data_IF_170251352586
#
_entry.id   IF_170251352586
#
_cell.length_a   1.000
_cell.length_b   1.000
_cell.length_c   1.000
_cell.angle_alpha   90.00
_cell.angle_beta   90.00
_cell.angle_gamma   90.00
#
_symmetry.space_group_name_H-M   'P 1'
#
loop_
_entity.id
_entity.type
_entity.pdbx_description
1 polymer ?
#
# COMPACT_ATOMS: atom_id res chain seq x y z
N UNK A 1 33.51 -9.15 -15.36
CA UNK A 1 32.44 -8.16 -14.97
C UNK A 1 32.05 -7.98 -13.32
N UNK A 2 32.74 -7.24 -12.21
CA UNK A 2 32.70 -7.30 -11.41
C UNK A 2 31.67 -6.76 -10.33
N UNK A 3 31.40 -7.33 -9.32
CA UNK A 3 29.80 -6.48 -8.55
C UNK A 3 30.40 -5.02 -8.20
N UNK A 4 28.86 -4.21 -8.82
CA UNK A 4 28.94 -2.60 -8.23
C UNK A 4 29.53 -2.90 -6.77
N UNK A 5 29.84 -1.30 -6.75
CA UNK A 5 29.75 -0.79 -4.75
C UNK A 5 28.99 0.06 -4.52
N UNK A 6 27.98 0.28 -3.71
CA UNK A 6 27.45 1.09 -3.11
C UNK A 6 28.42 1.81 -2.03
N UNK A 7 28.90 3.60 -2.39
CA UNK A 7 29.68 3.89 -1.72
C UNK A 7 29.10 4.94 -1.05
N UNK A 8 28.18 5.44 -1.46
CA UNK A 8 27.15 6.69 -0.38
C UNK A 8 25.57 6.18 -0.62
N UNK A 9 25.01 6.50 0.48
CA UNK A 9 23.49 6.86 0.55
C UNK A 9 23.32 8.29 0.98
N UNK A 10 23.21 9.21 0.96
CA UNK A 10 23.04 10.36 1.48
C UNK A 10 21.37 11.23 0.99
N UNK A 11 20.50 12.10 1.82
CA UNK A 11 19.93 12.72 1.99
C UNK A 11 20.37 14.14 0.85
N UNK A 12 19.62 14.56 0.07
CA UNK A 12 20.51 15.90 -0.40
C UNK A 12 20.33 17.65 0.02
N UNK A 13 21.22 18.37 -0.07
CA UNK A 13 20.39 19.38 0.97
C UNK A 13 19.05 19.85 1.29
N UNK A 14 18.32 19.90 0.48
CA UNK A 14 16.83 19.82 0.57
C UNK A 14 16.28 18.80 1.13
N UNK A 15 16.72 17.52 1.55
CA UNK A 15 16.15 16.71 2.28
C UNK A 15 14.67 16.17 1.43
N UNK A 16 14.91 16.61 -0.02
CA UNK A 16 13.72 15.73 -0.97
C UNK A 16 14.10 14.99 -1.75
N UNK A 17 15.19 14.65 -1.54
CA UNK A 17 16.23 13.16 -2.30
C UNK A 17 16.92 12.15 -1.65
N UNK A 18 16.50 10.93 -1.65
CA UNK A 18 17.96 10.05 -1.15
C UNK A 18 18.78 9.88 -2.52
N UNK A 19 20.10 9.89 -2.20
CA UNK A 19 20.89 9.90 -2.95
C UNK A 19 22.05 8.29 -2.80
N UNK A 20 21.58 7.71 -4.02
CA UNK A 20 22.72 6.48 -3.95
C UNK A 20 23.54 6.42 -4.65
N UNK A 21 25.20 6.56 -4.27
CA UNK A 21 25.88 6.41 -5.15
C UNK A 21 26.62 5.10 -5.40
N UNK A 22 26.92 4.45 -6.09
CA UNK A 22 27.93 3.27 -6.50
C UNK A 22 29.19 3.45 -7.40
N UNK A 23 30.18 3.10 -8.08
CA UNK A 23 31.33 2.78 -8.62
C UNK A 23 31.20 2.44 -9.68
N UNK A 24 30.37 1.40 -9.91
CA UNK A 24 29.82 0.90 -11.46
C UNK A 24 28.50 1.06 -12.02
N UNK A 25 27.70 0.94 -12.82
CA UNK A 25 26.36 0.75 -13.19
C UNK A 25 25.75 -0.23 -12.55
N UNK A 26 24.12 0.26 -11.68
CA UNK A 26 23.80 -0.54 -10.68
C UNK A 26 22.09 -0.60 -11.32
N UNK A 27 21.60 -1.80 -11.57
CA UNK A 27 20.14 -2.23 -11.95
C UNK A 27 19.65 -2.20 -10.27
N UNK A 28 18.16 -1.97 -10.56
CA UNK A 28 17.47 -1.98 -9.22
C UNK A 28 16.23 -2.25 -9.16
N UNK A 29 15.54 -2.56 -7.90
CA UNK A 29 13.86 -2.88 -8.13
C UNK A 29 13.83 -2.74 -6.84
N UNK A 30 12.30 -2.00 -6.86
CA UNK A 30 11.96 -1.39 -5.58
C UNK A 30 10.77 -1.62 -5.29
N UNK A 31 10.42 -1.18 -4.13
CA UNK A 31 8.58 -1.17 -3.75
C UNK A 31 8.47 -1.65 -1.85
N UNK A 32 6.83 -1.59 -1.57
CA UNK A 32 7.23 -1.36 0.05
C UNK A 32 7.77 -2.99 0.25
N UNK A 33 8.36 -3.20 1.27
CA UNK A 33 8.48 -4.45 1.98
C UNK A 33 7.18 -4.81 3.19
N UNK A 34 6.41 -5.06 2.66
CA UNK A 34 5.33 -5.72 3.63
C UNK A 34 5.65 -6.12 4.83
N UNK A 35 6.60 -6.95 5.22
CA UNK A 35 6.99 -7.59 6.36
C UNK A 35 7.58 -6.49 7.62
N UNK A 36 8.57 -5.27 7.01
CA UNK A 36 8.94 -4.77 7.87
C UNK A 36 8.32 -3.48 7.63
N UNK A 37 6.96 -2.79 6.82
CA UNK A 37 6.47 -1.68 6.47
C UNK A 37 7.44 -0.53 5.78
N UNK A 38 8.53 -0.85 5.50
CA UNK A 38 9.87 0.30 5.04
C UNK A 38 9.24 -0.40 3.08
N UNK A 39 10.20 1.25 2.64
CA UNK A 39 10.13 1.22 1.62
C UNK A 39 11.14 0.51 1.20
N UNK A 40 11.64 -0.55 0.10
CA UNK A 40 12.54 -1.50 0.22
C UNK A 40 13.49 -1.20 -1.66
N UNK A 41 14.52 -0.80 -1.20
CA UNK A 41 15.43 -0.42 -2.93
C UNK A 41 16.44 -1.70 -2.87
N UNK A 42 16.65 -2.82 -3.51
CA UNK A 42 16.99 -3.62 -3.85
C UNK A 42 17.91 -3.49 -4.96
N UNK A 43 19.49 -3.97 -4.39
CA UNK A 43 20.37 -3.45 -5.80
C UNK A 43 21.41 -5.08 -5.73
N UNK A 44 20.66 -5.92 -7.10
CA UNK A 44 21.35 -6.75 -7.47
C UNK A 44 22.91 -6.42 -8.06
N UNK A 45 23.89 -7.80 -7.81
CA UNK A 45 24.81 -8.08 -8.51
C UNK A 45 25.89 -6.38 -7.59
N UNK A 46 25.86 -6.50 -6.64
CA UNK A 46 25.81 -4.84 -5.63
C UNK A 46 26.49 -5.60 -4.90
N UNK A 47 27.66 -5.17 -4.11
CA UNK A 47 28.20 -4.80 -2.65
C UNK A 47 28.21 -3.31 -1.59
N UNK A 48 27.80 -3.58 -0.41
CA UNK A 48 27.69 -2.85 0.49
C UNK A 48 29.36 -1.92 1.05
N UNK A 49 29.47 -1.02 0.49
CA UNK A 49 31.11 -0.55 1.26
C UNK A 49 30.64 -0.65 2.80
N UNK A 50 31.41 -1.20 4.05
CA UNK A 50 31.79 -1.18 5.07
C UNK A 50 31.60 0.21 5.78
N UNK A 51 32.42 1.83 5.02
CA UNK A 51 32.40 2.51 5.58
C UNK A 51 30.84 3.53 5.43
N UNK A 52 29.88 2.71 4.84
CA UNK A 52 28.64 3.44 4.48
C UNK A 52 27.75 3.20 5.70
N UNK A 53 27.52 4.57 5.96
CA UNK A 53 26.27 4.51 7.65
C UNK A 53 24.97 5.16 7.16
N UNK A 54 25.14 5.48 5.93
CA UNK A 54 23.87 6.05 5.62
C UNK A 54 23.42 7.02 6.02
N UNK A 55 22.20 7.87 5.92
CA UNK A 55 22.49 9.51 5.83
C UNK A 55 22.05 9.95 7.77
N UNK A 56 22.56 10.99 7.83
CA UNK A 56 22.54 11.43 9.32
C UNK A 56 20.39 12.17 9.44
N UNK A 57 20.09 11.36 10.24
CA UNK A 57 18.33 12.06 10.41
C UNK A 57 18.30 12.44 11.64
N UNK A 58 17.40 13.80 11.06
CA UNK A 58 17.12 14.85 12.38
C UNK A 58 15.50 14.78 12.89
N UNK A 59 14.78 15.00 13.84
CA UNK A 59 13.56 15.06 14.16
C UNK A 59 12.67 15.93 12.90
N UNK A 60 13.68 16.37 11.89
CA UNK A 60 12.73 17.55 10.73
C UNK A 60 13.18 16.35 9.41
N UNK A 61 13.67 15.27 9.27
CA UNK A 61 13.75 14.29 7.96
C UNK A 61 12.89 14.02 7.55
N UNK A 62 12.67 13.73 6.37
CA UNK A 62 11.78 12.97 5.63
C UNK A 62 11.82 11.65 5.53
N UNK A 63 12.65 10.90 6.40
CA UNK A 63 12.68 9.61 7.03
C UNK A 63 13.45 9.38 8.20
N UNK A 64 12.51 8.52 8.85
CA UNK A 64 12.37 8.00 10.26
C UNK A 64 13.69 7.33 10.89
N UNK A 65 13.69 6.40 9.37
CA UNK A 65 15.00 5.20 9.45
C UNK A 65 14.87 4.97 7.74
N UNK A 66 16.58 5.03 7.54
CA UNK A 66 17.20 4.07 6.77
C UNK A 66 18.14 3.24 7.63
N UNK A 67 17.70 2.00 6.25
CA UNK A 67 18.86 0.68 6.97
C UNK A 67 19.39 0.09 6.05
N UNK A 68 20.69 -0.25 5.66
CA UNK A 68 21.66 -0.95 5.07
C UNK A 68 21.97 -2.10 5.07
N UNK A 69 21.96 -2.94 4.34
CA UNK A 69 21.83 -4.39 4.37
C UNK A 69 22.69 -5.58 3.28
N UNK A 70 23.54 -5.76 3.50
CA UNK A 70 23.93 -6.95 2.49
C UNK A 70 23.21 -8.39 2.98
N UNK A 71 22.30 -8.32 2.18
CA UNK A 71 21.21 -9.81 2.10
C UNK A 71 22.17 -10.86 1.49
N UNK A 72 22.39 -10.97 0.96
CA UNK A 72 23.56 -12.33 0.39
C UNK A 72 24.94 -11.76 -0.24
N UNK A 73 25.72 -12.70 -0.50
CA UNK A 73 27.28 -11.94 -1.21
C UNK A 73 27.12 -11.27 -2.45
N UNK A 74 25.99 -10.95 -3.11
CA UNK A 74 26.17 -10.18 -4.22
C UNK A 74 24.45 -9.11 -4.22
N UNK A 75 23.88 -8.98 -3.04
CA UNK A 75 22.20 -8.03 -3.30
C UNK A 75 22.48 -7.09 -1.77
N UNK A 76 22.42 -6.19 -2.37
CA UNK A 76 22.23 -4.68 -0.93
C UNK A 76 20.57 -4.41 -1.07
N UNK A 77 20.10 -4.23 -0.32
CA UNK A 77 18.92 -4.20 0.43
C UNK A 77 19.19 -2.65 1.18
N UNK A 78 18.38 -1.96 0.73
CA UNK A 78 18.08 -0.43 1.29
C UNK A 78 16.63 -0.46 1.92
N UNK A 79 16.45 -0.03 3.14
CA UNK A 79 14.82 0.12 3.83
C UNK A 79 14.75 1.56 4.38
N UNK A 80 13.70 1.72 3.80
CA UNK A 80 13.34 3.35 4.33
C UNK A 80 11.87 3.01 4.84
N UNK A 81 12.33 4.02 6.19
CA UNK A 81 11.08 4.40 6.76
C UNK A 81 10.63 5.43 7.11
N UNK A 82 9.57 5.94 5.98
CA UNK A 82 9.48 7.90 5.48
C UNK A 82 8.85 8.46 7.23
N UNK A 83 9.18 9.48 7.21
CA UNK A 83 8.16 10.57 8.37
C UNK A 83 6.99 10.13 8.20
N UNK A 84 6.06 10.61 8.93
CA UNK A 84 4.74 11.18 8.89
C UNK A 84 4.33 12.35 7.81
N UNK A 85 3.47 12.37 7.08
CA UNK A 85 3.18 13.30 5.68
C UNK A 85 4.51 13.29 4.90
N UNK A 86 5.18 12.32 4.50
CA UNK A 86 6.47 12.10 3.75
C UNK A 86 6.12 10.80 2.31
N UNK A 87 5.84 11.23 1.40
CA UNK A 87 5.39 10.37 0.66
C UNK A 87 6.40 9.94 -0.16
N UNK A 88 6.55 8.62 -0.61
CA UNK A 88 7.87 7.77 -1.79
C UNK A 88 7.53 8.66 -2.81
N UNK A 89 8.31 9.16 -3.77
CA UNK A 89 8.32 9.34 -4.79
C UNK A 89 8.95 8.53 -5.83
N UNK A 90 9.04 8.87 -7.27
CA UNK A 90 10.34 7.82 -8.06
C UNK A 90 11.09 7.77 -7.60
N UNK A 91 12.00 6.93 -8.01
CA UNK A 91 13.50 6.80 -8.37
C UNK A 91 14.03 6.99 -9.77
N UNK A 92 14.79 8.48 -10.00
CA UNK A 92 15.27 8.43 -11.06
C UNK A 92 16.84 8.35 -10.96
N UNK A 93 17.06 7.82 -11.82
CA UNK A 93 18.59 6.95 -12.05
C UNK A 93 19.59 7.74 -13.30
N UNK A 94 19.88 9.70 -12.87
CA UNK A 94 20.20 10.43 -14.05
C UNK A 94 21.41 10.04 -14.31
N UNK A 95 22.38 8.86 -13.56
CA UNK A 95 23.64 8.29 -14.24
C UNK A 95 22.95 7.00 -13.83
N UNK A 96 23.72 6.34 -14.50
CA UNK A 96 24.04 4.43 -14.21
C UNK A 96 24.58 4.41 -13.09
N UNK A 97 25.56 5.13 -12.29
CA UNK A 97 25.87 5.12 -11.14
C UNK A 97 25.13 5.61 -10.05
N UNK A 98 24.23 6.39 -10.34
CA UNK A 98 23.24 7.18 -9.40
C UNK A 98 21.72 7.35 -9.33
N UNK A 99 21.27 6.63 -8.13
CA UNK A 99 19.65 6.34 -8.02
C UNK A 99 19.13 8.31 -7.30
N UNK A 100 17.99 8.30 -7.39
CA UNK A 100 17.72 9.29 -6.79
C UNK A 100 16.29 9.16 -6.42
N UNK A 101 15.85 9.03 -5.35
CA UNK A 101 14.56 8.69 -4.75
C UNK A 101 14.39 10.18 -3.94
N UNK A 102 12.98 10.75 -4.87
CA UNK A 102 12.02 11.16 -4.41
C UNK A 102 11.16 11.53 -3.26
N UNK A 103 11.41 12.57 -2.10
CA UNK A 103 10.90 12.22 -1.01
C UNK A 103 9.67 13.53 -0.68
N UNK A 104 8.68 13.68 -1.07
CA UNK A 104 7.66 14.56 -1.12
C UNK A 104 7.18 14.67 0.72
N UNK A 105 7.12 16.05 0.86
CA UNK A 105 6.42 16.76 2.05
C UNK A 105 4.78 16.38 1.40
N UNK A 106 3.83 15.94 2.23
CA UNK A 106 2.41 16.36 2.00
C UNK A 106 2.45 18.01 2.84
N UNK A 107 2.33 19.09 1.94
CA UNK A 107 1.97 20.41 2.61
C UNK A 107 0.68 20.01 3.38
N UNK A 108 0.43 19.41 4.20
CA UNK A 108 -1.02 19.36 5.26
C UNK A 108 -0.88 20.86 5.78
N UNK A 109 -1.60 21.69 5.58
CA UNK A 109 -1.76 22.89 6.25
C UNK A 109 -1.44 22.60 7.67
N UNK A 110 -0.40 23.53 8.47
CA UNK A 110 -0.29 23.59 10.13
C UNK A 110 -1.90 23.89 10.56
N UNK A 111 -2.40 22.71 10.94
CA UNK A 111 -3.77 23.49 11.83
C UNK A 111 -3.43 24.51 12.89
N UNK A 112 -3.93 25.59 12.87
CA UNK A 112 -2.92 26.86 13.83
C UNK A 112 -3.87 26.41 15.07
N UNK A 113 -2.99 26.92 16.07
CA UNK A 113 -3.02 26.76 17.82
C UNK A 113 -4.54 27.60 17.54
N UNK A 114 -5.65 26.63 18.48
CA UNK A 114 -6.59 27.77 18.96
C UNK A 114 -6.07 28.44 20.30
N UNK A 115 -5.66 29.85 20.12
CA UNK A 115 -5.67 30.62 20.51
C UNK A 115 -6.47 31.99 20.36
N UNK A 116 -7.72 31.77 21.39
CA UNK A 116 -8.18 33.16 20.86
C UNK A 116 -8.06 34.76 21.14
N UNK A 117 -8.31 35.35 20.27
CA UNK A 117 -8.27 37.26 20.42
C UNK A 117 -8.63 37.55 19.39
N UNK A 118 -9.74 38.81 19.31
CA UNK A 118 -10.30 39.11 17.95
C UNK A 118 -9.84 40.03 17.32
N UNK A 119 -9.95 40.17 16.00
CA UNK A 119 -10.01 41.55 15.51
C UNK A 119 -8.16 41.63 14.64
N UNK A 120 -8.84 41.47 13.12
CA UNK A 120 -8.27 41.98 11.98
C UNK A 120 -8.54 41.65 10.76
N UNK A 121 -9.32 42.58 10.12
CA UNK A 121 -9.82 42.03 8.86
C UNK A 121 -8.99 41.51 7.67
N UNK A 122 -8.81 40.61 7.08
CA UNK A 122 -8.00 40.70 6.14
C UNK A 122 -8.52 39.78 5.11
N UNK A 123 -8.91 40.69 3.92
CA UNK A 123 -9.70 39.95 2.69
C UNK A 123 -9.18 38.64 2.30
N UNK A 124 -10.09 37.42 2.43
CA UNK A 124 -10.04 36.04 1.97
C UNK A 124 -10.70 35.80 0.31
N UNK A 125 -9.18 35.25 -0.13
CA UNK A 125 -9.66 35.34 -1.74
C UNK A 125 -10.72 34.42 -2.00
N UNK A 126 -11.38 34.43 -3.07
CA UNK A 126 -12.79 33.80 -2.91
C UNK A 126 -12.61 32.00 -3.32
N UNK A 127 -13.03 31.56 -2.09
CA UNK A 127 -12.79 30.13 -2.18
C UNK A 127 -13.15 29.09 -3.57
N UNK A 128 -12.05 28.73 -4.21
CA UNK A 128 -12.61 27.41 -5.13
C UNK A 128 -13.31 26.91 -4.58
N UNK A 129 -14.71 26.40 -5.06
CA UNK A 129 -15.95 25.29 -5.12
C UNK A 129 -15.11 24.14 -5.06
N UNK A 130 -14.72 23.68 -4.75
CA UNK A 130 -14.29 21.78 -4.31
C UNK A 130 -15.62 21.51 -3.71
N UNK A 131 -16.63 20.94 -4.25
CA UNK A 131 -17.80 20.39 -3.81
C UNK A 131 -17.03 19.48 -2.15
N UNK A 132 -17.80 19.95 -1.11
CA UNK A 132 -17.79 18.90 0.17
C UNK A 132 -17.76 17.57 -0.40
N UNK A 133 -16.87 16.39 -0.23
CA UNK A 133 -17.18 15.08 -0.29
C UNK A 133 -18.09 14.97 1.21
N UNK A 134 -19.29 14.49 0.46
CA UNK A 134 -20.44 14.28 1.59
C UNK A 134 -20.18 12.72 1.75
N UNK A 135 -20.06 12.04 3.31
CA UNK A 135 -19.61 11.25 4.06
C UNK A 135 -21.22 10.67 3.84
N UNK A 136 -21.26 9.05 3.10
CA UNK A 136 -22.19 8.78 3.46
C UNK A 136 -22.86 8.57 4.82
N UNK A 137 -24.05 9.13 5.26
CA UNK A 137 -24.72 9.60 6.72
C UNK A 137 -25.48 7.36 6.73
N UNK A 138 -24.77 6.98 7.24
CA UNK A 138 -25.21 5.83 8.15
C UNK A 138 -26.31 5.86 9.09
N UNK A 139 -26.97 4.97 8.91
CA UNK A 139 -28.14 5.25 9.65
C UNK A 139 -28.16 4.38 10.83
N UNK A 140 -28.28 4.76 12.22
CA UNK A 140 -28.56 4.06 13.51
C UNK A 140 -28.54 2.49 13.23
N UNK A 141 -27.30 1.76 13.36
CA UNK A 141 -27.83 0.01 13.23
C UNK A 141 -27.90 -0.90 11.85
N UNK A 142 -27.47 0.08 11.32
CA UNK A 142 -26.88 -0.44 9.34
C UNK A 142 -25.23 -1.13 9.72
N UNK A 143 -25.11 -2.62 9.27
CA UNK A 143 -23.74 -3.00 9.05
C UNK A 143 -23.22 -2.08 7.49
N UNK A 144 -21.91 -1.87 8.34
CA UNK A 144 -20.94 -0.93 7.10
C UNK A 144 -19.72 -1.71 6.82
N UNK A 145 -19.54 -2.10 5.92
CA UNK A 145 -18.28 -2.52 5.48
C UNK A 145 -17.70 -1.31 4.37
N UNK A 146 -16.42 -1.35 5.25
CA UNK A 146 -15.08 -0.23 4.08
C UNK A 146 -14.46 -1.62 3.35
N UNK A 147 -14.76 -1.07 2.23
CA UNK A 147 -13.76 -1.84 1.36
C UNK A 147 -12.76 -1.11 0.58
N UNK A 148 -11.20 -1.34 0.97
CA UNK A 148 -10.08 -0.45 0.92
C UNK A 148 -9.30 -0.93 -0.43
N UNK A 149 -9.23 -1.20 -1.72
CA UNK A 149 -8.81 -0.97 -2.60
C UNK A 149 -7.32 -0.10 -2.18
N UNK A 150 -5.70 -1.46 -2.32
CA UNK A 150 -5.01 -0.48 -1.91
C UNK A 150 -4.20 0.04 -2.97
N UNK A 151 -3.08 0.84 -3.28
CA UNK A 151 -2.48 1.83 -3.90
C UNK A 151 -3.68 2.80 -4.42
N UNK A 152 -2.92 3.34 -5.51
CA UNK A 152 -3.91 4.55 -6.50
C UNK A 152 -2.72 6.15 -6.81
N UNK A 153 -3.39 6.51 -7.48
CA UNK A 153 -3.06 7.61 -8.57
C UNK A 153 -1.78 7.43 -8.74
N UNK A 154 -0.44 7.98 -8.76
CA UNK A 154 0.32 7.71 -9.25
C UNK A 154 1.33 6.37 -8.71
N UNK A 155 0.76 5.87 -7.50
CA UNK A 155 0.98 4.42 -7.32
C UNK A 155 0.28 3.37 -7.88
N UNK A 156 0.81 2.33 -8.76
CA UNK A 156 0.65 1.89 -9.06
C UNK A 156 0.49 0.36 -8.46
N UNK A 157 1.13 0.30 -7.44
CA UNK A 157 1.44 -0.88 -6.48
C UNK A 157 2.22 -1.78 -7.29
N UNK A 158 2.32 -3.29 -7.01
CA UNK A 158 3.32 -4.23 -7.35
C UNK A 158 2.81 -4.31 -9.04
N UNK A 159 3.89 -4.02 -10.27
CA UNK A 159 3.78 -4.32 -11.38
C UNK A 159 4.35 -5.53 -11.89
N UNK A 160 3.28 -6.23 -12.21
CA UNK A 160 3.89 -7.92 -12.41
C UNK A 160 3.98 -8.25 -14.05
N UNK A 161 3.37 -9.86 -14.39
CA UNK A 161 3.91 -9.91 -15.72
C UNK A 161 2.68 -9.20 -16.91
N UNK A 162 3.76 -9.01 -17.86
CA UNK A 162 2.98 -8.02 -18.97
C UNK A 162 2.58 -6.68 -18.74
N UNK A 163 3.12 -6.02 -17.56
CA UNK A 163 2.96 -5.32 -16.90
C UNK A 163 1.55 -4.77 -16.20
N UNK A 164 1.31 -6.04 -15.65
CA UNK A 164 -0.05 -5.98 -15.04
C UNK A 164 -0.07 -5.07 -13.59
N UNK A 165 -0.99 -4.13 -13.43
CA UNK A 165 -0.72 -3.28 -12.48
C UNK A 165 -1.66 -3.82 -10.89
N UNK A 166 -1.36 -3.91 -9.87
CA UNK A 166 -1.96 -4.32 -8.54
C UNK A 166 -2.94 -3.30 -8.85
N UNK A 167 -3.00 -1.71 -8.52
CA UNK A 167 -3.86 -0.62 -8.60
C UNK A 167 -5.40 -1.26 -8.92
N UNK A 168 -5.11 -1.03 -10.52
CA UNK A 168 -6.02 -1.77 -11.33
C UNK A 168 -6.67 -2.72 -11.28
N UNK A 169 -6.28 -4.14 -10.70
CA UNK A 169 -6.98 -5.25 -10.97
C UNK A 169 -7.69 -5.10 -9.36
N UNK A 170 -7.34 -4.50 -7.87
CA UNK A 170 -7.77 -4.52 -6.99
C UNK A 170 -8.95 -3.07 -6.94
N UNK A 171 -8.82 -2.54 -7.54
CA UNK A 171 -10.21 -1.37 -8.00
C UNK A 171 -11.27 -1.97 -8.51
N UNK A 172 -10.73 -3.03 -9.48
CA UNK A 172 -12.32 -3.77 -10.22
C UNK A 172 -12.38 -4.96 -9.20
N UNK A 173 -11.60 -5.50 -8.61
CA UNK A 173 -12.21 -6.13 -7.22
C UNK A 173 -13.01 -6.00 -6.39
N UNK A 174 -12.75 -5.08 -5.99
CA UNK A 174 -13.01 -4.17 -4.52
C UNK A 174 -14.28 -3.41 -5.39
N UNK A 175 -14.63 -2.75 -6.41
CA UNK A 175 -16.10 -2.30 -6.89
C UNK A 175 -16.89 -3.10 -6.95
N UNK A 176 -16.47 -4.77 -7.60
CA UNK A 176 -17.33 -5.72 -7.63
C UNK A 176 -17.67 -6.18 -5.68
N UNK A 177 -16.90 -6.45 -5.44
CA UNK A 177 -17.35 -6.53 -3.90
C UNK A 177 -18.30 -5.50 -3.53
N UNK A 178 -17.89 -4.28 -3.61
CA UNK A 178 -19.34 -3.10 -2.87
C UNK A 178 -20.35 -3.46 -3.42
N UNK A 179 -20.12 -3.98 -4.58
CA UNK A 179 -21.83 -3.87 -5.38
C UNK A 179 -22.49 -5.21 -4.88
N UNK A 180 -21.60 -6.53 -4.83
CA UNK A 180 -22.14 -7.88 -4.37
C UNK A 180 -22.90 -7.21 -2.89
N UNK A 181 -22.36 -6.68 -2.33
CA UNK A 181 -22.23 -6.72 -0.63
C UNK A 181 -23.92 -5.86 -0.51
N UNK A 182 -23.91 -4.68 -1.58
CA UNK A 182 -25.45 -3.67 -1.42
C UNK A 182 -26.09 -4.04 -2.12
N UNK A 183 -26.31 -5.74 -3.04
CA UNK A 183 -27.38 -6.27 -3.44
C UNK A 183 -27.56 -7.01 -2.48
N UNK A 184 -27.26 -7.57 -1.44
CA UNK A 184 -27.35 -8.12 -0.21
C UNK A 184 -28.08 -7.27 1.06
N UNK A 185 -28.04 -5.93 0.57
CA UNK A 185 -28.48 -4.79 1.68
C UNK A 185 -27.53 -4.48 2.61
N UNK A 186 -26.55 -4.75 2.57
CA UNK A 186 -25.04 -4.72 3.32
C UNK A 186 -24.49 -3.19 2.64
N UNK A 187 -24.48 -1.91 3.75
CA UNK A 187 -23.80 -0.96 2.62
C UNK A 187 -22.48 -0.76 2.68
N UNK A 188 -21.76 -0.66 1.67
CA UNK A 188 -20.33 -0.57 1.43
C UNK A 188 -19.60 0.61 1.07
N UNK A 189 -18.67 0.69 1.31
CA UNK A 189 -18.13 2.66 1.50
C UNK A 189 -16.50 2.08 0.83
N UNK A 190 -16.43 3.00 -0.04
CA UNK A 190 -15.01 2.69 -0.85
C UNK A 190 -14.25 3.32 -0.60
N UNK A 191 -12.74 3.28 -0.09
CA UNK A 191 -11.57 4.32 0.66
C UNK A 191 -11.22 5.06 -0.53
N UNK A 192 -11.34 4.77 -1.83
CA UNK A 192 -11.00 4.89 -3.08
C UNK A 192 -11.83 4.85 -4.09
N UNK A 193 -12.32 5.43 -5.46
CA UNK A 193 -13.38 4.93 -6.26
C UNK A 193 -12.88 5.48 -7.56
N UNK A 194 -11.80 5.99 -7.68
CA UNK A 194 -10.98 5.62 -9.18
C UNK A 194 -9.78 5.35 -8.84
N UNK A 195 -8.61 4.74 -9.99
CA UNK A 195 -7.25 4.71 -9.80
C UNK A 195 -6.55 6.20 -10.24
N UNK A 196 -7.11 6.88 -10.55
CA UNK A 196 -6.39 8.68 -10.37
C UNK A 196 -6.15 9.28 -9.55
N UNK A 197 -6.70 8.78 -7.82
CA UNK A 197 -6.40 8.85 -6.97
C UNK A 197 -5.94 7.65 -5.94
N UNK A 198 -5.14 9.03 -5.15
CA UNK A 198 -4.05 8.44 -4.25
C UNK A 198 -4.33 8.63 -3.10
N UNK A 199 -4.92 7.38 -2.17
CA UNK A 199 -5.48 7.69 -0.57
C UNK A 199 -3.95 7.41 0.34
N UNK A 200 -3.23 7.77 1.22
CA UNK A 200 -2.56 7.66 2.46
C UNK A 200 -3.23 6.53 3.27
N UNK A 201 -2.15 5.94 4.01
CA UNK A 201 -2.60 4.80 4.51
C UNK A 201 -3.73 5.47 5.93
N UNK A 202 -3.28 6.82 6.24
CA UNK A 202 -4.80 7.28 7.98
C UNK A 202 -5.61 7.32 7.66
N UNK A 203 -5.68 8.28 6.06
CA UNK A 203 -7.18 8.82 5.49
C UNK A 203 -8.13 7.64 4.95
N UNK A 204 -7.33 6.09 5.18
CA UNK A 204 -8.24 4.94 4.85
C UNK A 204 -9.10 4.88 6.12
N UNK A 205 -7.84 4.77 6.81
CA UNK A 205 -8.63 3.85 8.74
C UNK A 205 -9.29 5.54 9.02
N UNK A 206 -9.25 6.90 8.91
CA UNK A 206 -9.97 7.69 9.76
C UNK A 206 -11.28 7.45 8.88
N UNK A 207 -11.17 7.11 7.46
CA UNK A 207 -12.71 6.87 7.15
C UNK A 207 -13.60 6.00 7.86
N UNK A 208 -12.82 4.78 7.97
CA UNK A 208 -13.67 3.54 8.78
C UNK A 208 -14.15 3.95 9.59
N UNK A 209 -13.48 4.48 10.58
CA UNK A 209 -13.23 4.61 12.42
C UNK A 209 -14.62 5.91 12.37
N UNK A 210 -14.74 7.15 11.01
CA UNK A 210 -15.20 7.93 11.22
C UNK A 210 -16.93 7.41 11.21
N UNK A 211 -17.10 6.64 10.04
CA UNK A 211 -18.26 6.75 9.70
C UNK A 211 -19.12 5.19 10.42
N UNK A 212 -18.46 4.82 11.81
CA UNK A 212 -18.25 3.58 12.51
C UNK A 212 -18.25 2.47 11.70
N UNK A 213 -17.58 1.92 10.60
CA UNK A 213 -17.63 0.77 10.15
C UNK A 213 -17.38 -0.18 11.03
N UNK A 214 -18.62 -1.68 10.45
CA UNK A 214 -18.90 -2.99 10.82
C UNK A 214 -17.37 -3.89 10.85
N UNK A 215 -16.80 -3.85 9.75
CA UNK A 215 -15.68 -4.54 8.76
C UNK A 215 -15.09 -3.47 8.30
N UNK A 216 -13.68 -3.66 7.99
CA UNK A 216 -12.65 -3.04 7.21
C UNK A 216 -11.82 -4.00 6.27
N UNK A 217 -12.18 -4.22 5.14
CA UNK A 217 -11.30 -4.96 4.28
C UNK A 217 -10.80 -4.53 3.11
N UNK A 218 -9.20 -4.79 3.06
CA UNK A 218 -8.43 -4.56 2.45
C UNK A 218 -8.07 -4.95 1.12
N UNK A 219 -7.77 -4.87 -0.26
CA UNK A 219 -7.78 -5.62 -1.03
C UNK A 219 -6.34 -5.18 -1.75
N UNK A 220 -5.84 -6.27 -2.10
CA UNK A 220 -3.88 -6.13 -2.41
C UNK A 220 -3.86 -7.47 -3.57
N UNK A 221 -2.59 -6.96 -4.36
CA UNK A 221 -2.43 -8.20 -5.36
C UNK A 221 -0.92 -8.25 -4.81
N UNK A 222 -0.31 -9.80 -4.15
CA UNK A 222 0.72 -10.01 -3.93
C UNK A 222 1.85 -10.01 -5.06
N UNK A 223 3.21 -9.66 -4.92
CA UNK A 223 4.57 -9.79 -5.70
C UNK A 223 5.43 -10.08 -5.41
N UNK A 224 6.83 -10.91 -6.17
CA UNK A 224 7.94 -11.78 -5.66
C UNK A 224 8.90 -11.22 -6.39
N UNK A 225 9.76 -11.33 -6.75
CA UNK A 225 10.89 -11.28 -7.81
C UNK A 225 10.25 -12.04 -9.10
N UNK A 226 10.11 -11.78 -10.38
CA UNK A 226 9.53 -11.64 -11.45
C UNK A 226 10.74 -13.14 -12.43
N UNK A 227 11.87 -13.12 -11.44
CA UNK A 227 12.82 -14.60 -11.63
C UNK A 227 11.90 -15.73 -10.60
N UNK A 228 11.09 -15.66 -10.23
CA UNK A 228 10.42 -16.42 -8.93
C UNK A 228 8.48 -16.24 -9.92
N UNK A 229 8.25 -17.04 -11.05
CA UNK A 229 7.13 -17.09 -11.69
C UNK A 229 5.94 -17.74 -10.95
N UNK A 230 6.75 -19.16 -10.68
CA UNK A 230 6.16 -20.64 -9.78
C UNK A 230 5.83 -20.31 -8.40
N UNK A 231 5.80 -18.49 -7.96
CA UNK A 231 4.92 -18.33 -6.29
C UNK A 231 3.61 -17.96 -7.35
N UNK A 232 2.38 -18.57 -6.39
CA UNK A 232 1.11 -17.94 -6.54
C UNK A 232 0.04 -18.25 -5.56
N UNK A 233 -0.70 -18.21 -5.59
CA UNK A 233 -1.45 -18.35 -3.95
C UNK A 233 -2.40 -17.23 -3.34
N UNK A 234 -3.29 -17.29 -3.10
CA UNK A 234 -4.33 -16.84 -1.80
C UNK A 234 -3.46 -16.64 -0.56
N UNK A 235 -3.22 -14.93 -0.17
CA UNK A 235 -2.72 -14.84 1.65
C UNK A 235 -3.99 -13.70 2.07
N UNK A 236 -4.63 -14.10 3.23
CA UNK A 236 -5.14 -13.50 3.96
C UNK A 236 -4.56 -13.50 5.12
N UNK A 237 -4.22 -11.77 5.45
CA UNK A 237 -3.76 -11.03 6.81
C UNK A 237 -4.83 -10.50 7.69
N UNK A 238 -4.45 -10.31 9.10
CA UNK A 238 -5.46 -10.02 10.39
C UNK A 238 -4.36 -9.36 11.13
N UNK A 239 -4.93 -8.74 11.94
CA UNK A 239 -4.53 -8.28 13.11
C UNK A 239 -5.38 -8.45 14.56
N UNK A 240 -4.92 -8.95 15.67
CA UNK A 240 -5.73 -8.39 16.84
C UNK A 240 -7.42 -9.18 16.26
N UNK A 241 -8.61 -8.02 16.52
CA UNK A 241 -9.68 -9.01 16.05
C UNK A 241 -10.47 -9.07 14.85
N UNK A 242 -9.55 -9.58 14.22
CA UNK A 242 -10.13 -9.69 12.13
C UNK A 242 -9.92 -11.26 12.52
N UNK A 243 -9.16 -12.32 13.56
CA UNK A 243 -8.77 -13.49 12.70
C UNK A 243 -10.34 -14.33 12.21
N UNK A 244 -11.43 -14.02 12.65
CA UNK A 244 -12.99 -14.94 12.36
C UNK A 244 -13.17 -14.27 10.73
N UNK A 245 -13.05 -13.29 10.50
CA UNK A 245 -13.36 -12.40 9.28
C UNK A 245 -12.28 -13.17 8.06
N UNK A 246 -10.95 -13.27 8.82
CA UNK A 246 -9.84 -13.64 7.73
C UNK A 246 -10.53 -14.84 7.19
N UNK A 247 -10.46 -15.54 8.40
CA UNK A 247 -10.77 -16.93 7.87
C UNK A 247 -12.15 -17.46 7.16
N UNK A 248 -12.91 -16.75 7.40
CA UNK A 248 -14.19 -16.69 6.40
C UNK A 248 -14.30 -16.49 5.23
N UNK A 249 -12.94 -15.26 4.95
CA UNK A 249 -12.99 -14.71 3.68
C UNK A 249 -12.43 -15.75 3.36
N UNK A 250 -10.56 -16.01 3.52
CA UNK A 250 -10.12 -17.14 2.87
C UNK A 250 -10.76 -17.96 2.73
N UNK A 251 -11.81 -18.85 2.94
CA UNK A 251 -11.92 -20.60 2.87
C UNK A 251 -12.81 -19.63 1.77
N UNK A 252 -13.67 -18.64 1.94
CA UNK A 252 -14.81 -18.45 0.45
C UNK A 252 -14.20 -18.73 -0.54
N UNK A 253 -12.99 -18.03 -0.36
CA UNK A 253 -12.43 -17.50 -1.93
C UNK A 253 -11.51 -18.54 -2.73
N UNK A 254 -11.24 -19.78 -1.34
CA UNK A 254 -10.62 -21.05 -1.54
C UNK A 254 -11.36 -22.22 -2.48
N UNK A 255 -12.46 -21.89 -2.12
CA UNK A 255 -13.63 -22.76 -2.58
C UNK A 255 -14.16 -22.12 -3.74
N UNK A 256 -14.22 -20.83 -4.03
CA UNK A 256 -14.68 -20.38 -5.04
C UNK A 256 -13.99 -20.12 -6.16
N UNK A 257 -12.53 -19.86 -5.96
CA UNK A 257 -11.73 -19.65 -7.55
C UNK A 257 -10.41 -21.17 -7.43
N UNK A 258 -10.63 -21.93 -6.56
CA UNK A 258 -9.47 -23.30 -6.75
C UNK A 258 -8.39 -22.23 -6.69
N UNK A 259 -8.13 -21.04 -6.45
CA UNK A 259 -6.45 -20.56 -6.21
C UNK A 259 -5.69 -21.55 -5.41
N UNK A 260 -4.33 -21.88 -4.93
CA UNK A 260 -3.57 -22.30 -4.56
C UNK A 260 -3.72 -21.58 -3.18
N UNK A 261 -3.74 -21.98 -1.84
CA UNK A 261 -3.64 -21.98 -0.21
C UNK A 261 -2.36 -21.52 -0.12
N UNK A 262 -2.03 -20.33 0.86
CA UNK A 262 -0.95 -19.91 1.36
C UNK A 262 -1.39 -19.76 2.43
N UNK A 263 -2.58 -19.57 3.20
CA UNK A 263 -2.68 -19.77 5.02
C UNK A 263 -3.23 -18.59 5.27
N UNK A 264 -3.45 -18.47 5.70
CA UNK A 264 -4.02 -17.11 6.82
C UNK A 264 -3.09 -16.64 7.50
N UNK A 265 -2.53 -15.37 8.23
CA UNK A 265 -1.36 -15.17 9.08
C UNK A 265 -1.58 -13.75 9.79
N UNK A 266 -0.84 -13.46 10.48
CA UNK A 266 -1.13 -12.09 11.32
C UNK A 266 -0.05 -11.45 10.64
N UNK A 267 -0.28 -9.86 10.26
CA UNK A 267 1.02 -8.60 10.43
C UNK A 267 0.17 -8.02 10.66
N UNK A 268 1.63 -6.87 10.74
CA UNK A 268 1.26 -5.55 12.03
C UNK A 268 1.27 -4.69 10.66
N UNK A 269 0.54 -4.59 9.40
CA UNK A 269 -0.33 -3.80 8.46
C UNK A 269 -0.47 -2.57 9.05
N UNK A 270 -0.14 -1.35 8.67
CA UNK A 270 -0.86 -0.11 9.01
C UNK A 270 -2.31 -0.27 9.26
N UNK A 271 -3.40 -0.18 8.13
CA UNK A 271 -4.37 -0.50 8.32
C UNK A 271 -4.97 -1.61 8.63
N UNK A 272 -4.63 -2.73 9.45
CA UNK A 272 -4.84 -3.69 10.22
C UNK A 272 -4.72 -3.47 11.26
N UNK A 273 -3.56 -2.32 12.00
CA UNK A 273 -2.98 -2.39 13.27
C UNK A 273 -3.89 -0.63 13.62
N UNK A 274 -4.40 -0.68 12.90
CA UNK A 274 -4.69 1.38 13.43
C UNK A 274 -6.68 1.27 13.16
N UNK A 275 -7.05 0.76 12.59
CA UNK A 275 -8.46 0.02 12.79
C UNK A 275 -8.57 -0.79 14.24
N UNK A 276 -10.25 -0.40 14.84
CA UNK A 276 -10.50 -0.63 16.31
C UNK A 276 -12.08 -2.03 15.31
N UNK A 277 -12.33 -1.40 14.44
CA UNK A 277 -13.19 -2.89 13.84
C UNK A 277 -12.37 -4.45 13.48
N UNK A 278 -12.97 -5.41 13.53
CA UNK A 278 -12.39 -6.32 12.85
C UNK A 278 -12.22 -6.10 10.93
N UNK A 279 -10.83 -6.04 10.73
CA UNK A 279 -9.97 -5.93 10.05
C UNK A 279 -9.07 -6.93 9.23
N UNK A 280 -9.34 -7.11 7.76
CA UNK A 280 -8.10 -8.05 6.81
C UNK A 280 -7.67 -7.40 5.37
N UNK A 281 -6.10 -7.96 5.13
CA UNK A 281 -6.07 -7.66 4.06
C UNK A 281 -5.54 -8.44 3.39
N UNK A 282 -6.53 -9.07 2.17
CA UNK A 282 -6.46 -9.95 1.27
C UNK A 282 -5.36 -9.83 0.24
N UNK A 283 -4.69 -10.90 -0.32
CA UNK A 283 -3.74 -10.57 -1.30
C UNK A 283 -4.42 -11.87 -2.12
N UNK A 284 -5.16 -11.16 -3.10
CA UNK A 284 -5.96 -11.59 -4.35
C UNK A 284 -4.85 -13.33 -4.93
N UNK A 285 -4.15 -12.70 -5.16
CA UNK A 285 -2.90 -13.83 -5.76
C UNK A 285 -1.93 -12.77 -5.93
N UNK A 286 -0.90 -13.67 -6.58
CA UNK A 286 0.45 -12.92 -7.03
C UNK A 286 0.91 -12.43 -8.44
N UNK A 287 0.85 -10.72 -8.89
CA UNK A 287 0.73 -10.39 -9.98
C UNK A 287 2.02 -10.82 -10.79
N UNK A 288 2.82 -11.16 -10.34
CA UNK A 288 4.17 -12.12 -10.72
C UNK A 288 4.52 -12.99 -10.81
N UNK A 289 3.37 -13.87 -10.34
CA UNK A 289 2.90 -15.37 -10.47
C UNK A 289 2.76 -15.52 -11.51
N UNK A 290 2.89 -16.75 -12.42
CA UNK A 290 2.91 -17.16 -13.91
C UNK A 290 0.89 -17.25 -13.86
N UNK A 291 0.82 -18.21 -12.91
CA UNK A 291 -0.45 -18.84 -12.88
C UNK A 291 -1.46 -17.89 -12.42
N UNK A 292 -1.29 -16.86 -11.16
CA UNK A 292 -2.45 -15.50 -10.65
C UNK A 292 -2.12 -14.38 -11.94
N UNK A 293 -1.16 -14.27 -12.48
CA UNK A 293 -0.67 -13.18 -13.17
C UNK A 293 -2.14 -13.49 -14.41
N UNK A 294 -1.89 -14.94 -15.22
CA UNK A 294 -2.61 -15.17 -16.47
C UNK A 294 -4.45 -15.23 -15.63
N UNK A 295 -4.40 -15.80 -14.47
CA UNK A 295 -6.21 -15.63 -14.11
C UNK A 295 -6.92 -13.92 -13.54
N UNK A 296 -5.72 -13.17 -12.89
CA UNK A 296 -6.01 -11.76 -12.55
C UNK A 296 -5.98 -10.79 -13.70
N UNK A 297 -5.16 -11.51 -15.17
CA UNK A 297 -5.81 -10.09 -16.26
C UNK A 297 -7.04 -10.72 -16.69
N UNK A 298 -7.56 -11.40 -16.45
CA UNK A 298 -9.05 -11.77 -17.25
C UNK A 298 -10.54 -11.16 -16.03
N UNK A 299 -11.26 -10.37 -16.78
CA UNK A 299 -12.58 -9.79 -15.60
C UNK A 299 -13.01 -11.31 -15.21
N UNK A 300 -13.44 -12.13 -16.02
CA UNK A 300 -14.46 -13.03 -15.18
C UNK A 300 -13.56 -14.03 -13.83
N UNK A 301 -12.68 -14.08 -13.77
CA UNK A 301 -11.57 -14.24 -12.89
C UNK A 301 -11.49 -13.42 -11.93
N UNK A 302 -11.48 -11.93 -12.09
CA UNK A 302 -11.80 -11.27 -11.08
C UNK A 302 -13.20 -10.67 -10.26
N UNK A 303 -14.57 -11.16 -11.23
CA UNK A 303 -15.63 -11.48 -10.82
C UNK A 303 -15.73 -12.37 -9.87
N UNK A 304 -15.14 -13.77 -9.86
CA UNK A 304 -15.20 -14.84 -9.41
C UNK A 304 -14.68 -14.65 -8.14
N UNK A 305 -13.62 -13.84 -7.91
CA UNK A 305 -12.81 -13.18 -6.49
C UNK A 305 -13.56 -12.60 -5.98
N UNK A 306 -14.15 -11.31 -6.38
CA UNK A 306 -14.79 -10.76 -5.50
C UNK A 306 -16.30 -10.87 -5.06
N UNK A 307 -17.22 -11.64 -6.25
CA UNK A 307 -18.10 -13.05 -5.51
C UNK A 307 -18.10 -13.52 -4.26
N UNK A 308 -16.51 -14.11 -4.16
CA UNK A 308 -16.03 -15.16 -3.71
C UNK A 308 -15.82 -14.42 -2.05
N UNK A 309 -14.85 -12.99 -2.15
CA UNK A 309 -14.54 -12.27 -1.19
C UNK A 309 -15.72 -12.17 -0.25
N UNK A 310 -16.91 -11.17 -1.48
CA UNK A 310 -18.39 -11.11 -0.90
C UNK A 310 -19.23 -12.01 0.10
N UNK A 311 -18.85 -12.91 -0.24
CA UNK A 311 -19.67 -13.89 0.36
C UNK A 311 -18.81 -14.58 1.65
N UNK A 312 -17.81 -14.90 2.00
CA UNK A 312 -17.01 -15.10 2.65
C UNK A 312 -17.51 -13.79 3.87
N UNK A 313 -17.63 -12.49 3.80
CA UNK A 313 -17.95 -11.36 4.79
C UNK A 313 -19.13 -11.45 4.99
N UNK A 314 -20.17 -11.67 4.24
CA UNK A 314 -21.62 -11.99 4.37
C UNK A 314 -21.76 -13.39 5.05
N UNK A 315 -20.89 -14.70 5.15
CA UNK A 315 -21.03 -15.80 5.68
C UNK A 315 -20.45 -15.35 7.28
N UNK A 316 -19.56 -14.40 7.21
CA UNK A 316 -18.96 -14.13 8.80
C UNK A 316 -19.84 -13.00 9.83
N UNK A 317 -20.72 -12.48 8.56
CA UNK A 317 -22.05 -11.31 9.15
C UNK A 317 -23.28 -11.88 9.67
N UNK A 318 -23.19 -13.34 9.30
CA UNK A 318 -24.31 -14.04 9.96
C UNK A 318 -24.52 -15.00 11.21
#
# INVERSE_FOLDING_TARGET
TGLATVRSVELDEGSRQLLIRSDRPILYTSGWDRASGAYRITIPSALLDRSVQGPRLTASSPLLQVRLRQEDPSTVAILLQPASGTQIGEINQPTQQLLALQLRRSSLFPVPPLSGSPGSNIPVPPATNVPPISLPRVPNGKIVVVVDPGHGGPDPGAVGISGLQEKEIVMDISRQVAAALEQQGIQSVLTRTTNDVDVDLEPRVSLAERINATLFVSIHANSISLSRPDISGLETYYYQSGAGLARSIHNSVLQGTGIQDRGVRTARFYVLRKTTMPSVLVEVGFVTGRDDASKLSTAAYRKQMADSIARGILQYLR
#
